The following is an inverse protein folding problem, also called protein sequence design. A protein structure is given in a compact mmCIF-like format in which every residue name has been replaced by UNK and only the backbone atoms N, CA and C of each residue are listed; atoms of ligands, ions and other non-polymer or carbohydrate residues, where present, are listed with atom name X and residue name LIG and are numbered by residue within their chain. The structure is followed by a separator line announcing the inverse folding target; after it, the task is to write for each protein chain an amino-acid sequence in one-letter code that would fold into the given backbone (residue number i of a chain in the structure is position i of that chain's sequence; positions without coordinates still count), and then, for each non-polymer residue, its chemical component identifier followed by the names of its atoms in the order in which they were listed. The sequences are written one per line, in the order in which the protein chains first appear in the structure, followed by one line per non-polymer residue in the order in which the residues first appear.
data_IF_444910018438
#
_entry.id   IF_444910018438
#
_cell.length_a   1.000
_cell.length_b   1.000
_cell.length_c   1.000
_cell.angle_alpha   90.00
_cell.angle_beta   90.00
_cell.angle_gamma   90.00
#
_symmetry.space_group_name_H-M   'P 1'
#
loop_
_entity.id
_entity.type
_entity.pdbx_description
1 polymer ?
#
# COMPACT_ATOMS: atom_id res chain seq x y z
N UNK A 1 -9.28 3.38 -17.23
CA UNK A 1 -10.07 2.93 -16.17
C UNK A 1 -9.73 4.72 -15.41
N UNK A 2 -10.87 4.85 -14.16
CA UNK A 2 -10.46 5.67 -13.20
C UNK A 2 -10.27 4.76 -11.71
N UNK A 3 -9.41 5.80 -10.78
CA UNK A 3 -9.59 5.10 -8.98
C UNK A 3 -9.68 6.06 -8.18
N UNK A 4 -10.38 5.99 -7.31
CA UNK A 4 -10.53 6.92 -6.35
C UNK A 4 -9.87 6.45 -4.72
N UNK A 5 -9.32 6.74 -4.65
CA UNK A 5 -8.10 6.80 -2.72
C UNK A 5 -8.17 7.74 -2.63
N UNK A 6 -7.89 7.87 -0.91
CA UNK A 6 -7.58 9.11 0.11
C UNK A 6 -6.50 9.88 -0.35
N UNK A 7 -5.26 8.57 -0.64
CA UNK A 7 -3.82 8.88 -1.08
C UNK A 7 -3.35 9.25 -2.50
N UNK A 8 -4.37 9.29 -2.94
CA UNK A 8 -3.92 9.40 -4.66
C UNK A 8 -2.89 11.31 -4.98
N UNK A 9 -3.00 12.09 -3.70
CA UNK A 9 -2.33 13.28 -3.76
C UNK A 9 -1.25 13.17 -4.04
N UNK A 10 -0.34 11.95 -3.31
CA UNK A 10 1.15 11.87 -3.26
C UNK A 10 1.45 10.37 -3.71
N UNK A 11 0.82 10.41 -5.29
CA UNK A 11 1.39 9.21 -5.89
C UNK A 11 3.08 9.66 -6.52
N UNK A 12 4.06 8.59 -6.30
CA UNK A 12 4.98 8.58 -6.50
C UNK A 12 5.46 7.85 -7.33
N UNK A 13 4.94 6.61 -7.86
CA UNK A 13 5.35 6.23 -9.34
C UNK A 13 3.80 5.31 -9.49
N UNK A 14 4.34 4.97 -10.77
CA UNK A 14 3.01 4.28 -11.51
C UNK A 14 3.67 3.62 -12.65
N UNK A 15 3.58 2.67 -12.96
CA UNK A 15 3.75 1.66 -13.82
C UNK A 15 2.97 0.80 -14.98
N UNK A 16 3.59 0.80 -16.31
CA UNK A 16 2.48 0.07 -17.27
C UNK A 16 1.40 1.31 -17.35
N UNK A 17 1.20 2.43 -16.87
CA UNK A 17 -0.21 2.80 -17.29
C UNK A 17 0.24 4.41 -17.67
N UNK A 18 -0.59 5.23 -18.17
CA UNK A 18 -0.39 7.06 -17.96
C UNK A 18 -1.22 7.33 -16.95
N UNK A 19 -1.22 8.55 -16.72
CA UNK A 19 -2.36 8.62 -15.19
C UNK A 19 -2.34 10.60 -15.48
N UNK A 20 -3.34 10.81 -14.84
CA UNK A 20 -3.98 12.35 -14.49
C UNK A 20 -5.10 12.13 -13.59
N UNK A 21 -4.34 12.76 -12.92
CA UNK A 21 -5.59 13.08 -11.73
C UNK A 21 -6.91 14.03 -11.80
N UNK A 22 -7.48 13.52 -11.30
CA UNK A 22 -8.73 14.26 -11.82
C UNK A 22 -9.74 14.74 -10.41
N UNK A 23 -9.98 16.10 -10.47
CA UNK A 23 -10.13 17.28 -9.59
C UNK A 23 -12.27 17.28 -10.02
N UNK A 24 -12.41 16.67 -9.45
CA UNK A 24 -14.49 17.28 -9.64
C UNK A 24 -14.85 18.12 -8.73
N UNK A 25 -14.14 17.92 -7.88
CA UNK A 25 -14.77 19.13 -6.94
C UNK A 25 -13.77 19.84 -6.59
N UNK A 26 -13.74 21.35 -5.85
CA UNK A 26 -12.21 21.89 -5.76
C UNK A 26 -11.79 21.42 -4.11
N UNK A 27 -10.69 21.44 -3.79
CA UNK A 27 -9.59 21.01 -3.05
C UNK A 27 -9.81 19.01 -2.48
N UNK A 28 -10.54 18.36 -3.95
CA UNK A 28 -10.33 17.13 -3.65
C UNK A 28 -9.68 16.44 -5.07
N UNK A 29 -8.47 15.85 -4.42
CA UNK A 29 -7.67 15.20 -5.16
C UNK A 29 -7.66 13.63 -5.01
N UNK A 30 -8.24 12.86 -4.50
CA UNK A 30 -8.33 11.61 -4.58
C UNK A 30 -8.89 10.78 -5.51
N UNK A 31 -9.01 11.46 -6.57
CA UNK A 31 -9.21 10.53 -7.86
C UNK A 31 -8.38 10.53 -9.28
N UNK A 32 -7.89 9.66 -9.51
CA UNK A 32 -7.24 9.49 -10.93
C UNK A 32 -7.86 8.67 -12.32
N UNK A 33 -7.71 9.47 -13.16
CA UNK A 33 -7.94 8.43 -14.37
C UNK A 33 -6.41 8.00 -15.18
N UNK A 34 -6.45 6.61 -15.38
CA UNK A 34 -5.18 5.93 -15.91
C UNK A 34 -5.76 5.48 -17.36
N UNK A 35 -4.21 5.43 -17.73
CA UNK A 35 -4.87 4.86 -19.59
C UNK A 35 -3.99 4.69 -19.52
N UNK A 36 -3.79 3.10 -20.95
CA UNK A 36 -2.71 2.54 -21.57
C UNK A 36 -1.45 3.16 -21.97
N UNK A 37 -0.23 2.71 -22.27
CA UNK A 37 0.70 3.55 -22.91
C UNK A 37 0.69 2.53 -24.51
N UNK A 38 0.88 3.75 -25.83
CA UNK A 38 0.12 3.37 -26.88
C UNK A 38 1.41 2.29 -27.10
N UNK A 39 0.99 1.17 -28.09
CA UNK A 39 1.78 0.02 -28.19
C UNK A 39 1.79 -1.09 -27.19
N UNK A 40 1.47 -0.63 -25.91
CA UNK A 40 1.98 -1.92 -24.99
C UNK A 40 0.80 -2.33 -24.74
N UNK A 41 -0.66 -1.26 -23.95
CA UNK A 41 -1.86 -2.07 -23.36
C UNK A 41 -2.97 -0.87 -23.46
N UNK A 42 -2.57 0.04 -24.87
CA UNK A 42 -3.64 0.73 -25.20
C UNK A 42 -4.91 0.65 -25.56
N UNK A 43 -5.26 -0.71 -26.23
CA UNK A 43 -6.44 -1.67 -26.32
C UNK A 43 -6.49 -2.99 -25.72
N UNK A 44 -7.38 -3.03 -24.66
CA UNK A 44 -7.77 -4.08 -24.15
C UNK A 44 -9.11 -4.78 -24.91
N UNK A 45 -8.38 -5.39 -26.04
CA UNK A 45 -9.48 -5.85 -27.19
C UNK A 45 -9.89 -7.17 -26.65
N UNK A 46 -10.09 -8.00 -26.00
CA UNK A 46 -9.91 -9.46 -25.53
C UNK A 46 -10.04 -9.25 -24.05
N UNK A 47 -11.29 -9.92 -23.70
CA UNK A 47 -11.45 -10.83 -22.32
C UNK A 47 -11.11 -12.00 -22.48
N UNK A 48 -10.13 -12.95 -21.54
CA UNK A 48 -10.07 -14.32 -22.07
C UNK A 48 -9.29 -14.54 -20.68
N UNK A 49 -9.24 -16.09 -20.33
CA UNK A 49 -8.71 -16.26 -19.32
C UNK A 49 -7.12 -16.42 -19.02
N UNK A 50 -6.80 -16.28 -20.56
CA UNK A 50 -5.13 -15.84 -21.03
C UNK A 50 -4.53 -14.72 -20.59
N UNK A 51 -6.20 -13.58 -21.18
CA UNK A 51 -5.26 -12.15 -21.09
C UNK A 51 -5.51 -11.28 -19.72
N UNK A 52 -4.25 -10.99 -19.17
CA UNK A 52 -4.44 -10.18 -17.71
C UNK A 52 -3.76 -8.87 -18.44
N UNK A 53 -4.09 -7.63 -17.81
CA UNK A 53 -3.22 -6.72 -17.93
C UNK A 53 -3.60 -5.84 -16.16
N UNK A 54 -2.33 -5.53 -15.72
CA UNK A 54 -1.64 -5.24 -14.40
C UNK A 54 -1.19 -4.11 -14.59
N UNK A 55 -1.38 -3.29 -13.53
CA UNK A 55 -1.12 -2.23 -12.83
C UNK A 55 -0.63 -2.36 -11.74
N UNK A 56 0.46 -1.29 -11.76
CA UNK A 56 1.17 -1.23 -9.78
C UNK A 56 1.20 0.28 -9.83
N UNK A 57 0.78 0.58 -8.81
CA UNK A 57 0.94 1.92 -8.49
C UNK A 57 1.38 2.08 -6.75
N UNK A 58 2.44 2.86 -6.55
CA UNK A 58 3.02 3.25 -5.18
C UNK A 58 2.20 4.01 -4.54
N UNK A 59 2.46 4.32 -3.82
CA UNK A 59 1.65 5.58 -2.62
C UNK A 59 3.06 6.00 -1.44
N UNK A 60 3.41 6.87 -1.31
CA UNK A 60 3.78 7.15 -0.54
C UNK A 60 2.80 7.36 1.18
N UNK A 61 3.21 6.68 1.86
CA UNK A 61 2.69 6.86 3.08
C UNK A 61 3.08 8.04 3.61
N UNK A 62 1.97 8.66 4.28
CA UNK A 62 1.88 9.87 5.35
C UNK A 62 1.47 9.85 6.50
N UNK A 63 2.55 9.68 7.67
CA UNK A 63 2.23 9.51 8.88
C UNK A 63 0.85 10.00 9.66
N UNK A 64 0.32 10.95 9.25
CA UNK A 64 -0.64 11.36 9.54
C UNK A 64 -2.01 10.63 9.10
N UNK A 65 -1.82 9.82 7.74
CA UNK A 65 -2.77 9.98 7.35
C UNK A 65 -3.16 8.55 6.95
N UNK A 66 -1.88 7.74 6.87
CA UNK A 66 -1.83 6.04 6.94
C UNK A 66 -2.60 5.17 8.64
N UNK A 67 -3.16 4.18 7.63
CA UNK A 67 -3.80 3.71 9.38
C UNK A 67 -3.87 1.95 8.53
N UNK A 68 -3.56 1.08 9.32
CA UNK A 68 -3.87 -0.48 9.49
C UNK A 68 -5.23 -1.08 9.06
N UNK A 69 -6.54 0.07 9.50
CA UNK A 69 -7.93 -0.44 9.15
C UNK A 69 -8.27 0.15 8.06
N UNK A 70 -9.58 -0.72 8.09
CA UNK A 70 -10.28 -0.58 6.88
C UNK A 70 -9.58 -0.49 5.61
N UNK A 71 -8.85 -1.59 4.87
CA UNK A 71 -8.36 -1.66 3.86
C UNK A 71 -7.72 -0.55 3.23
N UNK A 72 -7.22 0.45 4.07
CA UNK A 72 -6.92 1.74 3.38
C UNK A 72 -5.86 1.50 2.11
N UNK A 73 -5.00 0.18 2.30
CA UNK A 73 -4.21 0.02 1.38
C UNK A 73 -4.55 -0.26 -0.40
N UNK A 74 -6.08 -0.38 -0.07
CA UNK A 74 -7.30 -0.58 -1.39
C UNK A 74 -8.02 0.41 -2.06
N UNK A 75 -8.26 0.81 -3.36
CA UNK A 75 -9.14 1.72 -3.95
C UNK A 75 -10.27 1.71 -2.98
N UNK A 76 -11.00 2.82 -2.63
CA UNK A 76 -12.33 2.72 -2.82
C UNK A 76 -13.28 2.60 -3.69
N UNK A 77 -12.98 3.36 -4.91
CA UNK A 77 -13.79 2.78 -6.62
C UNK A 77 -13.06 2.84 -7.08
N UNK A 78 -13.65 2.17 -8.13
CA UNK A 78 -12.94 1.75 -9.74
C UNK A 78 -13.42 1.72 -10.83
N UNK A 79 -13.73 2.53 -11.88
CA UNK A 79 -14.40 2.33 -13.26
C UNK A 79 -13.85 1.90 -14.04
N UNK A 80 -14.10 0.95 -14.63
CA UNK A 80 -13.16 0.62 -16.05
C UNK A 80 -14.68 0.57 -17.13
N UNK A 81 -14.64 1.29 -18.10
CA UNK A 81 -14.95 1.65 -19.47
C UNK A 81 -16.09 2.50 -18.83
N UNK A 82 -16.07 2.84 -17.64
CA UNK A 82 -17.22 3.68 -17.17
C UNK A 82 -18.63 2.73 -16.16
N UNK A 83 -17.92 1.85 -16.28
CA UNK A 83 -18.70 0.50 -15.12
C UNK A 83 -18.15 0.56 -13.52
N UNK A 84 -19.04 0.31 -12.98
CA UNK A 84 -18.45 0.62 -11.89
C UNK A 84 -18.20 -1.50 -11.13
N UNK A 85 -16.71 -1.36 -11.11
CA UNK A 85 -15.84 -2.20 -10.78
C UNK A 85 -17.12 -3.15 -9.08
N UNK A 86 -16.77 -4.39 -8.83
CA UNK A 86 -17.22 -5.06 -7.78
C UNK A 86 -16.19 -4.68 -6.64
N UNK A 87 -16.17 -4.65 -5.34
CA UNK A 87 -14.61 -4.62 -5.03
C UNK A 87 -15.16 -4.52 -3.45
N UNK A 88 -14.86 -5.93 -2.76
CA UNK A 88 -14.94 -6.18 -1.06
C UNK A 88 -15.29 -4.97 -0.56
N UNK A 89 -16.00 -4.95 0.64
CA UNK A 89 -16.11 -4.15 1.81
C UNK A 89 -14.83 -4.09 2.54
N UNK A 90 -14.14 -2.61 3.00
CA UNK A 90 -13.03 -2.37 3.05
C UNK A 90 -12.82 -3.43 4.35
N UNK A 91 -13.35 -3.31 5.49
CA UNK A 91 -12.93 -4.24 6.75
C UNK A 91 -12.89 -6.15 6.13
N UNK A 92 -13.15 -6.40 5.30
CA UNK A 92 -12.83 -7.61 4.82
C UNK A 92 -11.33 -8.02 4.11
N UNK A 93 -11.01 -6.77 3.78
CA UNK A 93 -9.13 -6.55 3.26
C UNK A 93 -8.52 -7.37 4.51
N UNK A 94 -7.15 -7.95 4.52
CA UNK A 94 -6.60 -8.01 5.20
C UNK A 94 -6.01 -7.12 6.05
N UNK A 95 -5.81 -7.06 7.32
CA UNK A 95 -5.06 -5.75 7.79
C UNK A 95 -3.64 -6.60 8.16
N UNK A 96 -3.17 -5.60 8.13
CA UNK A 96 -1.53 -5.97 8.43
C UNK A 96 -0.89 -6.45 9.65
N UNK A 97 -0.14 -7.00 10.12
CA UNK A 97 -0.03 -7.62 11.45
C UNK A 97 0.66 -6.41 12.21
N UNK A 98 -0.01 -6.42 13.21
CA UNK A 98 0.08 -5.44 14.38
C UNK A 98 1.42 -5.19 15.15
N UNK A 99 2.30 -6.18 14.97
CA UNK A 99 2.88 -6.93 15.62
C UNK A 99 4.41 -6.48 15.10
N UNK A 100 4.95 -5.51 15.11
CA UNK A 100 7.09 -5.79 14.90
C UNK A 100 7.22 -6.88 15.49
N UNK A 101 8.20 -7.69 15.84
CA UNK A 101 9.22 -8.40 16.16
C UNK A 101 9.78 -7.74 17.14
N UNK A 102 9.27 -7.50 18.94
CA UNK A 102 9.99 -6.79 19.73
C UNK A 102 11.38 -7.81 20.16
N UNK A 103 12.50 -7.10 19.90
CA UNK A 103 13.63 -7.48 20.12
C UNK A 103 13.44 -7.44 21.74
N UNK A 104 13.63 -8.72 22.29
CA UNK A 104 13.34 -9.15 23.91
C UNK A 104 14.97 -8.88 24.03
N UNK A 105 15.50 -8.15 24.36
CA UNK A 105 16.78 -7.67 24.96
C UNK A 105 16.82 -8.93 26.25
N UNK A 106 17.31 -9.78 25.68
CA UNK A 106 17.93 -10.52 27.40
C UNK A 106 18.83 -10.10 28.30
N UNK A 107 18.10 -10.11 29.47
CA UNK A 107 18.44 -9.13 30.44
C UNK A 107 20.33 -9.96 31.41
N UNK A 108 20.00 -11.38 30.91
CA UNK A 108 21.11 -12.40 31.54
C UNK A 108 22.60 -12.04 30.98
N UNK A 109 23.70 -11.90 30.04
CA UNK A 109 24.35 -11.17 29.43
C UNK A 109 24.79 -9.98 30.52
N UNK A 110 23.47 -9.22 30.75
CA UNK A 110 23.91 -7.98 31.66
C UNK A 110 24.30 -8.38 33.00
N UNK A 111 23.31 -9.60 33.55
CA UNK A 111 23.98 -9.60 35.09
C UNK A 111 25.09 -10.57 35.39
N UNK A 112 25.13 -11.37 34.35
CA UNK A 112 26.52 -12.35 34.27
C UNK A 112 27.76 -12.21 34.45
N UNK A 113 27.85 -11.33 33.51
CA UNK A 113 29.20 -10.81 33.35
C UNK A 113 29.74 -9.63 34.30
N UNK A 114 28.90 -8.82 35.31
CA UNK A 114 29.47 -7.95 36.98
C UNK A 114 29.53 -9.52 37.48
N UNK A 115 28.73 -9.90 37.64
CA UNK A 115 28.83 -11.44 38.29
C UNK A 115 29.84 -12.29 38.26
N UNK A 116 30.38 -12.74 37.32
CA UNK A 116 31.40 -13.54 36.77
C UNK A 116 33.04 -12.82 37.34
N UNK A 117 32.83 -11.29 36.82
CA UNK A 117 34.17 -10.81 37.14
C UNK A 117 34.45 -10.62 38.71
N UNK A 118 33.44 -10.35 39.45
CA UNK A 118 32.92 -10.29 40.88
C UNK A 118 33.88 -11.18 41.53
N UNK A 119 33.67 -12.39 40.91
CA UNK A 119 33.90 -13.93 41.47
C UNK A 119 35.78 -14.07 41.26
N UNK A 120 36.00 -13.23 39.88
CA UNK A 120 37.58 -13.35 39.54
C UNK A 120 38.55 -12.64 39.63
N UNK A 121 37.77 -11.19 40.30
CA UNK A 121 38.77 -10.26 41.23
C UNK A 121 38.36 -10.61 42.68
N UNK A 122 37.88 -11.83 43.04
CA UNK A 122 37.74 -11.93 44.43
C UNK A 122 38.42 -13.09 45.19
N UNK A 123 39.26 -13.72 44.40
CA UNK A 123 40.12 -14.59 44.35
C UNK A 123 41.89 -14.29 43.76
#
# INVERSE_FOLDING_TARGET
MVAQHPNLDNITQIFSFNYKSLTPYAGLNDTVMLWGVKFYNDFLSEAGPLVNVESEILFRKDQATFTFEKGWAFPRRIYFNGDNCVMSPPDTYPFLPNGGFRQQFSVFPAVLLPVLLFFLFST
#
